data_IF_890662680766
#
_entry.id   IF_890662680766
#
_cell.length_a   1.000
_cell.length_b   1.000
_cell.length_c   1.000
_cell.angle_alpha   90.00
_cell.angle_beta   90.00
_cell.angle_gamma   90.00
#
_symmetry.space_group_name_H-M   'P 1'
#
loop_
_entity.id
_entity.type
_entity.pdbx_description
1 polymer ?
#
# COMPACT_ATOMS: atom_id res chain seq x y z
N UNK A 1 12.47 -24.02 -13.67
CA UNK A 1 11.51 -25.24 -13.98
C UNK A 1 9.58 -25.16 -13.73
N UNK A 2 9.66 -23.84 -13.11
CA UNK A 2 8.24 -23.93 -13.17
C UNK A 2 7.60 -23.34 -14.13
N UNK A 3 7.87 -22.24 -15.15
CA UNK A 3 7.61 -21.62 -16.10
C UNK A 3 6.46 -22.59 -17.41
N UNK A 4 6.67 -23.78 -17.37
CA UNK A 4 6.03 -24.96 -17.93
C UNK A 4 4.95 -25.48 -17.49
N UNK A 5 4.46 -25.11 -15.79
CA UNK A 5 3.19 -25.72 -15.22
C UNK A 5 2.39 -24.57 -16.02
N UNK A 6 2.69 -23.60 -15.70
CA UNK A 6 1.06 -22.56 -16.21
C UNK A 6 0.75 -22.21 -17.37
N UNK A 7 2.14 -22.04 -18.53
CA UNK A 7 1.57 -22.40 -20.15
C UNK A 7 0.65 -23.66 -20.46
N UNK A 8 0.86 -24.62 -19.75
CA UNK A 8 0.14 -26.01 -20.08
C UNK A 8 -1.29 -25.87 -19.35
N UNK A 9 -1.54 -25.17 -18.11
CA UNK A 9 -2.38 -25.13 -17.31
C UNK A 9 -3.33 -24.43 -18.12
N UNK A 10 -3.10 -23.09 -18.75
CA UNK A 10 -3.97 -22.30 -19.27
C UNK A 10 -4.35 -22.98 -20.81
N UNK A 11 -3.54 -23.49 -21.48
CA UNK A 11 -3.74 -24.38 -22.56
C UNK A 11 -4.91 -25.65 -22.82
N UNK A 12 -4.97 -26.14 -21.47
CA UNK A 12 -5.54 -27.37 -20.80
C UNK A 12 -6.88 -26.63 -20.76
N UNK A 13 -6.99 -25.53 -19.75
CA UNK A 13 -8.32 -24.91 -19.41
C UNK A 13 -8.94 -24.21 -21.05
N UNK A 14 -8.08 -23.39 -21.89
CA UNK A 14 -8.78 -23.11 -23.05
C UNK A 14 -9.18 -24.21 -24.00
N UNK A 15 -8.67 -25.47 -24.03
CA UNK A 15 -8.66 -26.28 -24.50
C UNK A 15 -10.38 -26.89 -24.16
N UNK A 16 -10.68 -27.19 -22.87
CA UNK A 16 -12.07 -27.56 -22.10
C UNK A 16 -12.44 -26.56 -22.28
N UNK A 17 -12.54 -25.04 -22.01
CA UNK A 17 -13.74 -24.35 -22.41
C UNK A 17 -13.89 -24.08 -24.12
N UNK A 18 -13.13 -24.60 -24.52
CA UNK A 18 -13.55 -24.94 -26.37
C UNK A 18 -14.36 -25.84 -26.84
N UNK A 19 -14.77 -27.44 -25.83
CA UNK A 19 -14.90 -28.19 -25.33
C UNK A 19 -17.03 -28.28 -25.19
N UNK A 20 -17.42 -26.95 -23.92
CA UNK A 20 -17.92 -26.88 -23.76
C UNK A 20 -18.72 -25.82 -24.99
N UNK A 21 -17.97 -25.20 -25.33
CA UNK A 21 -18.84 -23.97 -26.45
C UNK A 21 -19.14 -25.28 -27.60
N UNK A 22 -18.59 -26.58 -27.74
CA UNK A 22 -18.52 -26.79 -29.18
C UNK A 22 -20.07 -27.91 -28.77
N UNK A 23 -20.09 -28.52 -27.32
CA UNK A 23 -21.20 -29.30 -27.14
C UNK A 23 -22.37 -28.83 -26.57
N UNK A 24 -22.61 -27.61 -26.28
CA UNK A 24 -23.52 -26.45 -26.15
C UNK A 24 -24.23 -27.11 -24.25
N UNK A 25 -23.23 -28.03 -24.06
CA UNK A 25 -23.53 -28.56 -23.01
C UNK A 25 -22.99 -27.76 -21.61
N UNK A 26 -23.39 -27.78 -20.57
CA UNK A 26 -22.86 -26.86 -19.14
C UNK A 26 -21.95 -27.64 -18.68
N UNK A 27 -20.61 -27.11 -18.39
CA UNK A 27 -19.48 -28.31 -17.77
C UNK A 27 -20.36 -28.39 -16.11
N UNK A 28 -20.56 -29.33 -15.94
CA UNK A 28 -21.40 -30.23 -14.30
C UNK A 28 -20.59 -29.40 -13.77
N UNK A 29 -21.03 -29.27 -12.11
CA UNK A 29 -19.85 -29.45 -11.22
C UNK A 29 -19.46 -29.79 -10.72
N UNK A 30 -19.69 -31.49 -10.84
CA UNK A 30 -19.02 -32.34 -10.66
C UNK A 30 -17.96 -32.66 -11.89
N UNK A 31 -18.12 -32.14 -13.15
CA UNK A 31 -16.90 -31.89 -13.57
C UNK A 31 -15.97 -31.10 -13.69
N UNK A 32 -15.88 -30.08 -13.01
CA UNK A 32 -15.37 -28.71 -12.82
C UNK A 32 -14.57 -29.33 -11.31
N UNK A 33 -15.07 -30.08 -10.08
CA UNK A 33 -14.42 -30.74 -9.41
C UNK A 33 -13.39 -31.79 -10.23
N UNK A 34 -13.16 -32.38 -10.66
CA UNK A 34 -12.51 -33.28 -11.68
C UNK A 34 -11.87 -32.09 -12.11
N UNK A 35 -12.05 -31.55 -12.79
CA UNK A 35 -10.81 -30.87 -13.84
C UNK A 35 -9.92 -29.75 -12.76
N UNK A 36 -10.45 -29.52 -11.00
CA UNK A 36 -9.31 -28.45 -10.46
C UNK A 36 -8.83 -29.09 -9.68
N UNK A 37 -9.16 -30.75 -9.44
CA UNK A 37 -8.43 -30.93 -8.05
C UNK A 37 -7.70 -32.75 -8.93
N UNK A 38 -7.72 -33.25 -10.31
CA UNK A 38 -7.12 -33.61 -11.00
C UNK A 38 -5.62 -33.16 -11.57
N UNK A 39 -4.62 -34.09 -11.31
CA UNK A 39 -2.99 -33.54 -12.36
C UNK A 39 -3.56 -34.04 -13.41
N UNK A 40 -2.71 -33.33 -14.19
CA UNK A 40 -2.19 -34.20 -15.47
C UNK A 40 -2.23 -35.30 -16.56
N UNK A 41 -1.45 -36.16 -15.52
CA UNK A 41 -1.74 -37.69 -15.29
C UNK A 41 -3.19 -38.52 -14.89
N UNK A 42 -4.16 -37.84 -14.77
CA UNK A 42 -5.12 -38.33 -14.29
C UNK A 42 -5.58 -38.75 -12.59
N UNK A 43 -4.43 -38.34 -12.14
CA UNK A 43 -4.53 -38.90 -10.48
C UNK A 43 -4.84 -37.74 -9.67
N UNK A 44 -5.37 -37.99 -8.59
CA UNK A 44 -6.22 -36.72 -8.11
C UNK A 44 -4.86 -35.51 -7.38
N UNK A 45 -5.25 -34.53 -7.25
CA UNK A 45 -4.17 -33.71 -6.33
C UNK A 45 -3.66 -34.39 -5.20
N UNK A 46 -3.96 -34.57 -4.32
CA UNK A 46 -4.18 -35.69 -2.32
C UNK A 46 -4.84 -36.29 -2.52
N UNK A 47 -4.63 -37.18 -1.47
CA UNK A 47 -5.45 -38.48 -1.61
C UNK A 47 -6.81 -38.20 -0.83
N UNK A 48 -7.22 -37.49 -0.06
CA UNK A 48 -8.33 -36.63 0.01
C UNK A 48 -9.05 -36.16 -0.93
N UNK A 49 -8.45 -35.33 -1.70
CA UNK A 49 -9.27 -35.41 -3.45
C UNK A 49 -9.66 -36.64 -4.03
N UNK A 50 -9.00 -37.44 -3.88
CA UNK A 50 -9.17 -38.67 -4.28
C UNK A 50 -10.61 -39.68 -3.67
N UNK A 51 -10.79 -39.67 -2.32
CA UNK A 51 -11.34 -40.31 -1.38
C UNK A 51 -12.77 -39.48 -1.73
N UNK A 52 -12.95 -37.93 -2.08
CA UNK A 52 -14.06 -37.31 -2.26
C UNK A 52 -14.27 -37.42 -3.39
N UNK A 53 -13.53 -37.71 -4.68
CA UNK A 53 -13.68 -37.82 -5.96
C UNK A 53 -14.87 -39.33 -6.22
N UNK A 54 -14.14 -40.32 -5.82
CA UNK A 54 -14.74 -41.69 -5.45
C UNK A 54 -16.25 -41.19 -4.39
N UNK A 55 -15.81 -40.91 -3.76
CA UNK A 55 -17.72 -40.67 -3.20
C UNK A 55 -18.29 -39.79 -3.71
N UNK A 56 -17.86 -38.87 -4.83
CA UNK A 56 -18.82 -38.21 -5.98
C UNK A 56 -19.34 -39.09 -7.25
N UNK A 57 -18.85 -40.19 -7.35
CA UNK A 57 -18.51 -40.82 -8.74
C UNK A 57 -19.44 -41.97 -8.32
N UNK A 58 -19.45 -42.36 -6.84
CA UNK A 58 -20.66 -43.43 -6.22
C UNK A 58 -21.86 -43.21 -6.30
N UNK A 59 -22.11 -42.12 -5.93
CA UNK A 59 -22.96 -41.27 -5.73
C UNK A 59 -24.13 -40.82 -6.53
N UNK A 60 -22.88 -40.34 -7.61
CA UNK A 60 -23.22 -39.92 -8.65
C UNK A 60 -24.18 -41.14 -9.82
N UNK A 61 -23.58 -42.36 -9.64
CA UNK A 61 -24.38 -43.84 -10.07
C UNK A 61 -25.59 -43.95 -9.21
N UNK A 62 -25.95 -44.13 -8.06
CA UNK A 62 -26.82 -44.17 -7.20
C UNK A 62 -28.15 -43.25 -7.91
N UNK A 63 -27.91 -42.09 -8.07
CA UNK A 63 -28.74 -41.13 -8.45
C UNK A 63 -29.27 -41.60 -10.14
N UNK A 64 -28.39 -41.37 -10.88
CA UNK A 64 -28.39 -42.06 -12.38
C UNK A 64 -29.38 -43.07 -12.26
N UNK A 65 -29.39 -44.22 -11.19
CA UNK A 65 -30.41 -45.15 -11.56
C UNK A 65 -31.95 -44.75 -11.33
N UNK A 66 -31.89 -43.47 -10.14
CA UNK A 66 -33.12 -43.22 -10.12
C UNK A 66 -33.82 -42.30 -10.68
N UNK A 67 -32.36 -41.07 -11.59
CA UNK A 67 -32.98 -40.67 -12.49
C UNK A 67 -33.61 -41.26 -13.58
N UNK A 68 -33.09 -42.50 -14.11
CA UNK A 68 -33.51 -43.44 -14.69
C UNK A 68 -35.12 -43.89 -14.68
N UNK A 69 -35.71 -43.91 -13.66
CA UNK A 69 -36.58 -44.53 -13.44
C UNK A 69 -38.14 -43.23 -13.02
N UNK A 70 -37.50 -42.00 -13.16
CA UNK A 70 -38.22 -40.78 -12.82
C UNK A 70 -37.04 -39.66 -13.94
N UNK A 71 -38.50 -39.27 -15.04
CA UNK A 71 -37.87 -38.57 -16.05
C UNK A 71 -37.85 -37.35 -15.84
N UNK A 72 -38.61 -36.94 -14.59
CA UNK A 72 -38.99 -35.17 -13.84
C UNK A 72 -37.50 -35.01 -13.67
N UNK A 73 -36.87 -35.49 -13.39
CA UNK A 73 -35.36 -34.58 -12.61
C UNK A 73 -34.17 -34.18 -13.31
N UNK A 74 -34.08 -33.44 -13.74
CA UNK A 74 -32.81 -32.89 -14.35
C UNK A 74 -31.55 -33.28 -13.70
N UNK A 75 -30.58 -33.50 -14.41
CA UNK A 75 -29.03 -33.76 -14.43
C UNK A 75 -28.42 -32.67 -13.61
N UNK A 76 -28.81 -31.39 -13.89
CA UNK A 76 -28.05 -29.78 -13.20
C UNK A 76 -28.71 -30.18 -11.71
N UNK A 77 -29.64 -30.64 -11.43
CA UNK A 77 -30.26 -30.67 -10.13
C UNK A 77 -29.59 -32.10 -9.58
N UNK A 78 -29.27 -33.09 -9.58
CA UNK A 78 -28.45 -34.33 -9.45
C UNK A 78 -27.34 -34.00 -9.54
N UNK A 79 -26.60 -33.02 -10.03
CA UNK A 79 -24.81 -32.94 -9.44
C UNK A 79 -24.94 -31.32 -8.20
N UNK A 80 -26.07 -30.64 -8.22
CA UNK A 80 -26.12 -29.82 -7.15
C UNK A 80 -26.34 -30.48 -5.47
N UNK A 81 -27.35 -31.32 -6.19
CA UNK A 81 -27.75 -32.27 -4.57
C UNK A 81 -26.29 -33.18 -4.20
N UNK A 82 -25.87 -33.71 -5.12
CA UNK A 82 -24.66 -34.87 -4.75
C UNK A 82 -23.40 -34.12 -4.51
N UNK A 83 -23.10 -32.47 -4.55
CA UNK A 83 -21.96 -31.80 -4.23
C UNK A 83 -22.49 -31.65 -3.22
N UNK A 84 -23.50 -30.89 -2.79
CA UNK A 84 -24.31 -30.60 -0.81
C UNK A 84 -23.88 -31.66 -0.05
N UNK A 85 -24.56 -32.97 -0.92
CA UNK A 85 -24.77 -33.65 0.20
C UNK A 85 -22.75 -34.46 0.53
N UNK A 86 -22.22 -34.33 -0.44
CA UNK A 86 -20.39 -34.87 -0.36
C UNK A 86 -20.23 -33.96 0.37
N UNK A 87 -19.68 -32.53 -0.14
CA UNK A 87 -18.89 -31.40 0.16
C UNK A 87 -19.77 -30.58 0.95
N UNK A 88 -20.99 -30.46 1.76
CA UNK A 88 -21.65 -29.82 2.41
C UNK A 88 -22.19 -30.95 3.79
N UNK A 89 -22.40 -30.62 5.15
CA UNK A 89 -22.62 -29.06 5.53
C UNK A 89 -21.44 -28.62 6.49
N UNK A 90 -20.22 -29.12 7.01
CA UNK A 90 -19.51 -28.74 7.73
C UNK A 90 -18.30 -28.03 7.60
N UNK A 91 -18.21 -27.33 5.60
CA UNK A 91 -17.48 -26.27 4.95
C UNK A 91 -18.03 -25.28 5.97
N UNK A 92 -19.65 -24.86 5.64
CA UNK A 92 -20.37 -23.68 5.00
C UNK A 92 -20.38 -22.99 6.17
N UNK A 93 -20.46 -23.36 7.62
CA UNK A 93 -20.39 -23.07 9.00
C UNK A 93 -19.43 -22.45 9.78
N UNK A 94 -18.19 -23.15 9.12
CA UNK A 94 -17.01 -22.28 9.45
C UNK A 94 -16.52 -20.76 8.79
N UNK A 95 -17.02 -20.93 7.18
CA UNK A 95 -16.29 -19.89 6.41
C UNK A 95 -16.95 -18.52 6.46
N UNK A 96 -18.04 -18.33 7.04
CA UNK A 96 -18.78 -17.11 7.32
C UNK A 96 -19.11 -16.20 8.49
N UNK A 97 -18.23 -14.99 8.31
CA UNK A 97 -18.13 -14.23 9.15
C UNK A 97 -19.60 -13.56 9.08
N UNK A 98 -20.16 -13.40 10.51
CA UNK A 98 -21.38 -12.13 10.44
C UNK A 98 -21.30 -11.30 10.04
N UNK A 99 -22.25 -10.22 8.96
CA UNK A 99 -22.51 -9.53 8.42
C UNK A 99 -21.93 -8.42 9.61
N UNK A 100 -22.21 -8.39 10.68
CA UNK A 100 -22.26 -7.08 11.81
C UNK A 100 -21.02 -7.41 12.40
N UNK A 101 -19.95 -7.95 11.69
CA UNK A 101 -18.59 -8.49 11.95
C UNK A 101 -17.77 -8.06 11.50
N UNK A 102 -17.81 -7.94 10.01
CA UNK A 102 -16.93 -7.23 9.14
C UNK A 102 -17.40 -5.90 9.20
N UNK A 103 -18.39 -5.24 9.33
CA UNK A 103 -19.10 -4.24 9.68
C UNK A 103 -18.28 -3.44 10.96
N UNK A 104 -18.29 -4.34 11.95
CA UNK A 104 -17.14 -3.71 12.70
C UNK A 104 -15.95 -3.83 12.52
N UNK A 105 -15.44 -4.47 12.19
CA UNK A 105 -13.86 -4.43 11.67
C UNK A 105 -13.86 -3.25 10.22
N UNK A 106 -14.54 -3.17 9.47
CA UNK A 106 -14.06 -2.15 8.38
C UNK A 106 -14.83 -1.11 9.46
N UNK A 107 -15.53 -0.36 10.12
CA UNK A 107 -15.54 0.47 11.30
C UNK A 107 -13.60 0.99 12.07
N UNK A 108 -13.79 -0.33 12.26
CA UNK A 108 -12.20 -0.36 13.23
C UNK A 108 -11.08 -0.05 12.06
N UNK A 109 -11.26 -0.54 11.04
CA UNK A 109 -10.46 -0.19 10.08
C UNK A 109 -10.13 1.52 9.56
N UNK A 110 -11.27 1.96 9.75
CA UNK A 110 -11.41 3.24 8.99
C UNK A 110 -10.98 4.15 10.29
N UNK A 111 -11.41 3.76 11.49
CA UNK A 111 -10.89 4.86 12.38
C UNK A 111 -9.39 4.94 12.50
N UNK A 112 -8.66 3.20 12.72
CA UNK A 112 -7.64 4.00 12.86
C UNK A 112 -6.20 4.43 11.60
N UNK A 113 -7.23 4.01 10.43
CA UNK A 113 -6.44 5.18 9.36
C UNK A 113 -6.61 6.79 9.65
N UNK A 114 -8.20 7.11 10.28
CA UNK A 114 -8.20 7.97 10.27
C UNK A 114 -7.14 8.83 11.31
N UNK A 115 -6.79 7.92 12.36
CA UNK A 115 -5.64 7.71 13.61
C UNK A 115 -4.52 8.66 13.09
N UNK A 116 -4.34 7.38 12.17
CA UNK A 116 -2.55 7.64 11.66
C UNK A 116 -2.89 8.81 10.46
N UNK A 117 -3.74 9.33 9.93
CA UNK A 117 -3.81 10.21 9.18
C UNK A 117 -3.67 11.37 10.42
N UNK A 118 -4.33 11.66 11.02
CA UNK A 118 -4.77 12.66 11.95
C UNK A 118 -2.77 12.89 12.84
N UNK A 119 -2.29 12.24 13.29
CA UNK A 119 -0.90 11.79 13.67
C UNK A 119 -0.24 12.34 12.53
N UNK A 120 0.03 12.24 11.30
CA UNK A 120 0.58 12.20 10.28
C UNK A 120 0.39 14.01 10.27
N UNK A 121 -0.86 14.56 10.20
CA UNK A 121 -0.56 15.70 10.14
C UNK A 121 -0.17 16.86 10.78
N UNK A 122 -0.80 15.86 12.12
CA UNK A 122 0.28 16.76 13.54
C UNK A 122 1.64 16.74 13.52
N UNK A 123 2.30 15.56 12.94
CA UNK A 123 3.48 15.53 12.76
C UNK A 123 3.88 17.13 11.44
N UNK A 124 3.64 17.16 10.56
CA UNK A 124 3.68 18.13 9.51
C UNK A 124 3.48 18.90 10.10
N UNK A 125 2.70 19.60 10.89
CA UNK A 125 2.40 20.47 11.36
C UNK A 125 3.37 20.86 12.35
N UNK A 126 4.07 20.30 13.11
CA UNK A 126 5.22 20.57 14.47
C UNK A 126 6.71 20.74 13.37
N UNK A 127 7.02 19.66 12.40
CA UNK A 127 7.95 19.84 11.66
C UNK A 127 8.15 21.26 10.58
N UNK A 128 6.99 21.75 10.08
CA UNK A 128 7.12 23.00 9.54
C UNK A 128 7.31 23.76 10.57
N UNK A 129 6.41 24.23 11.98
CA UNK A 129 6.46 25.07 12.89
C UNK A 129 8.47 24.73 13.29
N UNK A 130 8.73 23.87 13.50
CA UNK A 130 10.18 23.95 14.12
C UNK A 130 11.30 24.27 12.66
N UNK A 131 10.78 23.95 11.60
CA UNK A 131 11.77 24.31 10.38
C UNK A 131 11.53 25.86 10.65
N UNK A 132 10.39 26.65 10.63
CA UNK A 132 9.95 27.75 10.48
C UNK A 132 10.75 29.17 11.85
N UNK A 133 11.07 28.86 12.63
CA UNK A 133 11.86 28.53 14.04
C UNK A 133 13.03 28.42 13.71
N UNK A 134 13.64 27.44 13.22
CA UNK A 134 15.27 27.65 12.50
C UNK A 134 15.60 28.57 11.38
N UNK A 135 14.42 28.88 10.82
CA UNK A 135 14.62 29.77 9.45
C UNK A 135 14.89 31.44 10.13
N UNK A 136 13.54 31.49 11.26
CA UNK A 136 13.93 32.87 12.23
C UNK A 136 15.14 33.06 12.99
N UNK A 137 15.58 32.09 13.34
CA UNK A 137 17.13 32.10 14.15
C UNK A 137 18.38 32.35 13.41
N UNK A 138 18.46 31.29 11.77
CA UNK A 138 19.09 31.99 11.09
C UNK A 138 19.65 33.26 10.71
N UNK A 139 18.32 33.59 10.28
CA UNK A 139 17.98 35.03 10.18
C UNK A 139 18.37 35.94 11.05
N UNK A 140 17.80 35.80 12.37
CA UNK A 140 18.51 36.49 13.42
C UNK A 140 20.08 36.69 13.56
N UNK A 141 20.17 35.51 13.79
CA UNK A 141 22.05 35.26 13.63
C UNK A 141 22.99 36.20 12.73
N UNK A 142 22.17 35.84 11.75
CA UNK A 142 22.95 36.89 10.45
C UNK A 142 23.06 38.39 10.45
N UNK A 143 21.61 38.49 10.89
CA UNK A 143 21.40 40.08 10.94
C UNK A 143 22.13 40.74 12.28
N UNK A 144 22.81 39.80 13.15
CA UNK A 144 23.48 39.87 14.33
C UNK A 144 24.88 40.31 13.72
N UNK A 145 25.17 39.23 12.71
CA UNK A 145 26.91 39.34 13.02
C UNK A 145 26.74 40.83 11.51
N UNK A 146 26.08 40.80 10.44
CA UNK A 146 26.23 41.98 10.25
C UNK A 146 26.04 43.68 10.97
N UNK A 147 25.42 43.27 11.67
CA UNK A 147 25.60 44.87 12.54
C UNK A 147 26.99 44.79 13.01
N UNK A 148 27.04 43.67 14.01
CA UNK A 148 28.50 43.51 14.31
C UNK A 148 29.76 44.07 13.99
N UNK A 149 29.35 43.54 12.50
CA UNK A 149 30.52 44.21 11.28
C UNK A 149 30.47 45.40 11.29
N UNK A 150 29.50 46.09 10.54
CA UNK A 150 28.51 47.31 10.72
C UNK A 150 28.97 48.11 12.00
N UNK A 151 28.64 47.58 13.11
CA UNK A 151 29.41 48.61 14.20
C UNK A 151 31.01 48.55 14.51
N UNK A 152 31.57 47.53 13.95
CA UNK A 152 33.34 47.74 14.41
C UNK A 152 34.02 48.54 12.46
N UNK A 153 33.18 48.62 11.45
CA UNK A 153 33.76 49.21 10.76
C UNK A 153 33.20 50.93 11.27
N UNK A 154 32.37 51.35 11.39
CA UNK A 154 31.65 52.82 12.06
C UNK A 154 32.75 53.18 13.06
N UNK A 155 33.15 52.17 14.24
CA UNK A 155 33.95 52.38 15.34
C UNK A 155 35.67 52.88 14.25
N UNK A 156 36.08 51.91 13.39
CA UNK A 156 37.16 52.37 12.74
C UNK A 156 37.44 53.73 11.75
N UNK A 157 35.95 53.96 11.15
CA UNK A 157 35.90 55.20 10.67
C UNK A 157 35.83 56.32 11.52
N UNK A 158 35.27 55.81 13.10
CA UNK A 158 35.49 57.62 13.78
C UNK A 158 36.66 57.60 14.03
N UNK A 159 38.01 56.37 14.66
CA UNK A 159 39.02 56.18 14.51
C UNK A 159 39.87 57.19 13.75
N UNK A 160 39.56 56.76 12.38
CA UNK A 160 39.91 57.38 11.69
C UNK A 160 40.10 58.80 11.14
N UNK A 161 38.74 59.25 11.20
CA UNK A 161 38.14 61.03 11.17
C UNK A 161 38.63 61.55 12.66
N UNK A 162 39.03 60.99 13.56
CA UNK A 162 39.68 62.17 14.60
C UNK A 162 41.07 61.78 14.50
N UNK A 163 41.71 61.07 13.83
CA UNK A 163 43.51 61.01 13.27
C UNK A 163 43.23 62.33 12.76
N UNK A 164 42.55 62.02 11.43
CA UNK A 164 42.78 63.03 10.64
C UNK A 164 42.33 64.61 10.96
N UNK A 165 41.71 64.70 11.69
CA UNK A 165 41.13 65.75 12.33
C UNK A 165 42.45 66.58 13.48
N UNK A 166 43.18 65.76 13.75
CA UNK A 166 44.24 65.91 15.16
C UNK A 166 45.69 66.52 13.82
N UNK A 167 45.52 65.86 12.94
CA UNK A 167 46.80 65.81 12.09
C UNK A 167 46.37 67.20 11.38
N UNK A 168 45.28 67.90 11.02
CA UNK A 168 44.87 68.87 10.48
C UNK A 168 45.10 70.19 11.62
N UNK A 169 44.34 70.34 13.25
CA UNK A 169 45.11 70.93 14.00
C UNK A 169 46.55 70.99 14.41
N UNK A 170 47.53 69.83 14.15
CA UNK A 170 48.89 70.45 14.39
C UNK A 170 49.76 70.79 13.21
N UNK A 171 48.87 70.82 11.52
CA UNK A 171 49.32 71.75 10.45
C UNK A 171 49.29 73.06 10.91
N UNK A 172 47.97 73.32 11.38
CA UNK A 172 47.41 74.81 11.85
C UNK A 172 47.88 75.45 12.72
N UNK A 173 48.40 74.86 13.86
CA UNK A 173 49.62 74.97 15.16
C UNK A 173 50.69 75.08 13.96
N UNK A 174 51.56 74.15 13.56
CA UNK A 174 53.18 74.63 12.55
C UNK A 174 52.85 75.58 12.40
N UNK A 175 51.92 76.07 11.32
CA UNK A 175 51.66 77.17 10.34
C UNK A 175 51.75 78.80 10.93
N UNK A 176 51.28 78.81 12.13
CA UNK A 176 51.15 79.58 13.17
C UNK A 176 52.42 79.97 13.91
N UNK A 177 52.94 79.11 14.28
CA UNK A 177 54.28 78.96 14.40
C UNK A 177 55.88 79.73 13.57
N UNK A 178 55.12 79.15 11.98
CA UNK A 178 55.93 79.87 10.64
C UNK A 178 55.74 81.87 10.29
N UNK A 179 54.59 81.77 10.91
CA UNK A 179 54.02 82.94 10.44
C UNK A 179 53.70 83.96 11.95
N UNK A 180 54.84 83.84 12.71
CA UNK A 180 54.34 84.88 13.88
C UNK A 180 53.43 86.44 13.95
N UNK A 181 52.66 86.80 14.50
CA UNK A 181 52.29 88.28 14.55
C UNK A 181 53.42 89.08 14.81
N UNK A 182 53.38 89.59 14.09
CA UNK A 182 54.30 91.17 14.07
C UNK A 182 53.62 92.15 14.99
#
# INVERSE_FOLDING_TARGET
>A
MLRYQWEDAVRYWNSKKGEELSSGQKVGRLQLFDITHKKKDGSPMTSEAGEIMEKLKDKKAEYEVVASSDSSVNLDDIDNIIVTEVLGPESSQQYMPSRSQVQAEVLRLKDQMAQMQASTVEQIAQLKAEAASREAELKAEAAAREAEVAAREAEQSRKYDALQLQLQNMMKMFQKLQNPPS
#
